data_IF_624338047445
#
_entry.id   IF_624338047445
#
_cell.length_a   1.000
_cell.length_b   1.000
_cell.length_c   1.000
_cell.angle_alpha   90.00
_cell.angle_beta   90.00
_cell.angle_gamma   90.00
#
_symmetry.space_group_name_H-M   'P 1'
#
loop_
_entity.id
_entity.type
_entity.pdbx_description
1 polymer ?
#
# COMPACT_ATOMS: atom_id res chain seq x y z
N UNK A 1 10.84 20.06 13.10
CA UNK A 1 10.52 21.36 12.76
C UNK A 1 9.21 22.23 13.53
N UNK A 2 9.64 23.43 13.69
CA UNK A 2 8.34 24.44 14.08
C UNK A 2 7.39 24.57 13.00
N UNK A 3 6.22 24.50 13.00
CA UNK A 3 4.67 25.23 12.30
C UNK A 3 5.21 25.85 11.30
N UNK A 4 6.29 26.99 11.61
CA UNK A 4 6.30 28.33 10.57
C UNK A 4 7.18 27.47 9.71
N UNK A 5 8.48 26.84 9.91
CA UNK A 5 9.06 26.09 9.14
C UNK A 5 8.64 25.21 8.36
N UNK A 6 7.65 24.64 8.62
CA UNK A 6 6.59 23.20 7.86
C UNK A 6 6.35 24.31 6.47
N UNK A 7 5.57 25.79 6.94
CA UNK A 7 4.94 26.74 5.99
C UNK A 7 5.76 26.85 5.22
N UNK A 8 6.62 27.59 5.19
CA UNK A 8 8.24 28.10 4.78
C UNK A 8 8.41 26.62 3.48
N UNK A 9 8.48 25.47 4.26
CA UNK A 9 9.09 24.81 3.34
C UNK A 9 8.20 24.11 2.19
N UNK A 10 6.74 24.08 2.18
CA UNK A 10 5.13 24.16 1.56
C UNK A 10 5.53 25.17 0.58
N UNK A 11 5.88 26.06 0.99
CA UNK A 11 6.06 27.63 0.12
C UNK A 11 7.21 27.23 -0.89
N UNK A 12 8.33 27.09 -0.62
CA UNK A 12 9.41 26.73 -1.20
C UNK A 12 8.91 25.81 -2.47
N UNK A 13 8.40 24.49 -2.14
CA UNK A 13 8.28 23.70 -2.52
C UNK A 13 7.23 24.30 -3.93
N UNK A 14 5.97 25.05 -3.82
CA UNK A 14 5.39 25.11 -4.37
C UNK A 14 6.16 26.50 -5.90
N UNK A 15 6.82 27.02 -5.15
CA UNK A 15 7.68 27.89 -5.98
C UNK A 15 8.68 27.09 -7.15
N UNK A 16 9.01 26.16 -6.32
CA UNK A 16 9.63 25.10 -7.39
C UNK A 16 9.42 24.29 -7.85
N UNK A 17 8.25 24.05 -7.68
CA UNK A 17 7.16 23.48 -9.08
C UNK A 17 6.44 23.91 -9.76
N UNK A 18 5.98 25.33 -9.86
CA UNK A 18 5.84 26.14 -10.63
C UNK A 18 6.79 26.86 -11.21
N UNK A 19 8.03 26.87 -10.83
CA UNK A 19 9.26 27.19 -12.06
C UNK A 19 9.30 26.15 -13.11
N UNK A 20 8.75 25.13 -13.32
CA UNK A 20 7.99 24.01 -13.86
C UNK A 20 9.86 22.99 -14.05
N UNK A 21 10.41 22.93 -13.05
CA UNK A 21 12.01 22.39 -12.70
C UNK A 21 12.13 20.62 -12.97
N UNK A 22 10.77 20.72 -12.53
CA UNK A 22 10.44 19.02 -11.98
C UNK A 22 9.52 18.40 -13.86
N UNK A 23 8.83 19.60 -14.35
CA UNK A 23 8.34 18.36 -15.60
C UNK A 23 9.10 18.07 -16.95
N UNK A 24 10.34 18.48 -17.50
CA UNK A 24 11.18 17.29 -18.42
C UNK A 24 11.11 16.50 -17.21
N UNK A 25 10.56 15.00 -18.71
CA UNK A 25 11.25 13.70 -18.30
C UNK A 25 12.37 13.42 -18.03
N UNK A 26 13.42 14.17 -18.26
CA UNK A 26 15.01 14.27 -18.08
C UNK A 26 15.53 13.97 -16.18
N UNK A 27 14.81 15.32 -16.14
CA UNK A 27 15.05 15.78 -14.92
C UNK A 27 14.43 14.49 -13.95
N UNK A 28 13.21 13.85 -14.07
CA UNK A 28 12.90 12.92 -13.29
C UNK A 28 13.40 12.14 -13.73
N UNK A 29 13.66 11.37 -14.55
CA UNK A 29 14.71 10.51 -14.65
C UNK A 29 15.76 10.60 -13.97
N UNK A 30 16.77 11.63 -14.08
CA UNK A 30 18.20 11.97 -13.18
C UNK A 30 17.77 12.12 -11.89
N UNK A 31 16.34 12.16 -10.88
CA UNK A 31 16.12 12.39 -9.22
C UNK A 31 15.80 11.02 -9.71
N UNK A 32 15.09 9.66 -10.34
CA UNK A 32 15.10 8.33 -9.61
C UNK A 32 16.43 7.82 -9.30
N UNK A 33 17.42 8.37 -10.53
CA UNK A 33 18.58 7.49 -10.76
C UNK A 33 19.51 7.87 -9.20
N UNK A 34 19.66 9.51 -8.99
CA UNK A 34 20.10 9.62 -7.74
C UNK A 34 19.51 8.75 -6.77
N UNK A 35 18.28 8.64 -6.51
CA UNK A 35 17.44 7.55 -5.33
C UNK A 35 17.90 6.64 -5.57
N UNK A 36 18.21 5.79 -6.71
CA UNK A 36 17.99 4.31 -6.82
C UNK A 36 20.14 4.14 -6.26
N UNK A 37 21.03 4.96 -6.74
CA UNK A 37 22.12 5.15 -6.44
C UNK A 37 22.53 5.24 -5.02
N UNK A 38 21.60 6.28 -4.17
CA UNK A 38 22.06 6.82 -2.72
C UNK A 38 21.43 5.17 -2.24
N UNK A 39 20.74 4.96 -2.81
CA UNK A 39 20.08 3.35 -1.77
C UNK A 39 20.97 2.38 -2.10
N UNK A 40 21.61 2.05 -3.06
CA UNK A 40 22.29 0.99 -3.22
C UNK A 40 23.52 1.33 -2.28
N UNK A 41 24.18 2.33 -2.33
CA UNK A 41 25.36 2.46 -1.36
C UNK A 41 25.31 2.89 -0.04
N UNK A 42 23.87 2.77 0.68
CA UNK A 42 23.65 2.81 1.99
C UNK A 42 23.13 1.72 2.66
N UNK A 43 22.79 0.80 1.39
CA UNK A 43 22.03 -1.06 2.23
C UNK A 43 22.56 -1.35 3.49
N UNK A 44 23.77 -0.95 3.87
CA UNK A 44 24.73 -2.00 4.94
C UNK A 44 23.71 -1.01 6.00
N UNK A 45 23.48 0.40 5.96
CA UNK A 45 23.19 1.47 7.27
C UNK A 45 21.63 1.46 7.09
N UNK A 46 20.72 1.25 5.77
CA UNK A 46 19.28 1.11 5.93
C UNK A 46 19.18 -0.38 6.71
N UNK A 47 19.47 -1.38 6.64
CA UNK A 47 19.84 -2.90 7.27
C UNK A 47 19.84 -2.62 8.29
N UNK A 48 20.67 -2.07 9.25
CA UNK A 48 21.10 -2.09 10.52
C UNK A 48 20.07 -1.13 11.18
N UNK A 49 19.18 -0.06 10.41
CA UNK A 49 18.15 0.72 10.93
C UNK A 49 16.95 -0.22 11.43
N UNK A 50 16.76 -0.74 10.12
CA UNK A 50 15.53 -2.13 10.27
C UNK A 50 15.73 -2.74 11.09
N UNK A 51 17.22 -3.32 11.40
CA UNK A 51 16.93 -4.20 12.52
C UNK A 51 17.28 -3.61 13.97
N UNK A 52 17.34 -2.66 14.25
CA UNK A 52 16.99 -1.60 15.45
C UNK A 52 15.86 -1.29 15.74
N UNK A 53 14.73 -1.05 14.75
CA UNK A 53 13.57 -0.75 14.51
C UNK A 53 12.73 -1.89 15.00
N UNK A 54 12.79 -2.97 14.19
CA UNK A 54 11.65 -3.85 13.64
C UNK A 54 12.11 -5.21 14.16
N UNK A 55 13.53 -5.42 14.33
CA UNK A 55 14.33 -6.84 14.67
C UNK A 55 14.39 -7.44 13.18
N UNK A 56 14.37 -7.10 11.96
CA UNK A 56 14.09 -7.69 10.86
C UNK A 56 15.70 -8.15 10.39
N UNK A 57 16.10 -9.27 10.02
CA UNK A 57 16.77 -10.05 9.26
C UNK A 57 17.43 -9.11 8.27
N UNK A 58 18.89 -9.38 8.26
CA UNK A 58 19.41 -8.97 6.72
C UNK A 58 18.55 -9.01 5.43
N UNK A 59 18.31 -10.07 5.44
CA UNK A 59 17.56 -11.09 3.84
C UNK A 59 16.23 -10.72 4.22
N UNK A 60 15.53 -10.44 5.30
CA UNK A 60 14.12 -10.30 5.43
C UNK A 60 14.50 -8.56 4.75
N UNK A 61 15.20 -7.45 5.47
CA UNK A 61 15.71 -6.28 5.39
C UNK A 61 15.45 -5.79 3.62
N UNK A 62 16.13 -6.91 2.94
CA UNK A 62 16.62 -6.71 1.65
C UNK A 62 15.36 -7.06 0.74
N UNK A 63 14.61 -8.55 1.07
CA UNK A 63 13.09 -9.14 0.96
C UNK A 63 12.09 -7.85 0.50
N UNK A 64 12.07 -7.33 1.84
CA UNK A 64 10.41 -6.39 2.13
C UNK A 64 10.64 -5.07 1.84
N UNK A 65 11.77 -4.67 2.05
CA UNK A 65 12.41 -3.07 1.85
C UNK A 65 12.60 -2.50 0.86
N UNK A 66 14.25 -2.60 1.16
CA UNK A 66 15.36 -2.14 -0.24
C UNK A 66 15.16 -2.69 -1.57
N UNK A 67 15.22 -4.27 -1.56
CA UNK A 67 14.98 -4.54 -2.95
C UNK A 67 13.47 -4.06 -3.61
N UNK A 68 12.51 -3.96 -2.80
CA UNK A 68 11.19 -3.84 -3.16
C UNK A 68 11.27 -2.38 -3.92
N UNK A 69 11.94 -1.47 -3.06
CA UNK A 69 12.11 0.04 -3.36
C UNK A 69 12.44 0.17 -5.02
N UNK A 70 13.90 -0.65 -4.81
CA UNK A 70 14.89 -0.40 -6.09
C UNK A 70 14.03 -0.96 -6.62
N UNK A 71 13.13 -1.83 -7.24
CA UNK A 71 12.71 -2.71 -7.94
C UNK A 71 11.70 -1.84 -8.52
N UNK A 72 10.82 -0.90 -7.96
CA UNK A 72 9.86 0.04 -8.31
C UNK A 72 10.77 1.55 -8.67
N UNK A 73 12.02 1.73 -8.52
CA UNK A 73 12.59 3.05 -9.26
C UNK A 73 13.37 2.19 -10.69
N UNK A 74 13.74 1.44 -11.11
CA UNK A 74 14.13 0.60 -12.01
C UNK A 74 12.54 0.45 -12.79
N UNK A 75 11.57 -0.12 -12.58
CA UNK A 75 10.25 -0.26 -13.39
C UNK A 75 9.79 1.47 -13.85
N UNK A 76 9.75 2.40 -12.94
CA UNK A 76 9.87 3.80 -13.51
C UNK A 76 10.86 4.08 -14.16
N UNK A 77 11.97 4.06 -13.90
CA UNK A 77 13.03 4.23 -14.82
C UNK A 77 13.04 3.94 -16.23
N UNK A 78 12.41 2.79 -16.41
CA UNK A 78 12.31 2.01 -17.85
C UNK A 78 11.28 2.73 -18.33
N UNK A 79 9.56 3.08 -17.44
CA UNK A 79 8.58 3.49 -18.16
C UNK A 79 8.02 4.49 -18.26
N UNK A 80 8.69 5.90 -17.13
CA UNK A 80 8.11 7.07 -17.11
C UNK A 80 8.53 7.80 -18.42
N UNK A 81 9.34 7.74 -19.55
CA UNK A 81 9.28 7.99 -20.61
C UNK A 81 8.00 7.92 -21.66
N UNK A 82 7.57 6.67 -21.29
CA UNK A 82 6.08 6.40 -22.07
C UNK A 82 4.94 6.51 -21.20
N UNK A 83 4.75 6.64 -20.20
CA UNK A 83 3.74 7.28 -19.26
C UNK A 83 3.56 8.59 -19.32
N UNK A 84 4.73 9.56 -19.40
CA UNK A 84 4.68 10.72 -19.52
C UNK A 84 4.12 11.59 -21.32
N UNK A 85 4.20 10.50 -21.98
CA UNK A 85 3.50 10.88 -23.35
C UNK A 85 2.24 11.17 -23.35
N UNK A 86 1.07 12.27 -24.30
CA UNK A 86 -0.23 12.27 -24.85
C UNK A 86 0.03 11.18 -25.04
N UNK A 87 -1.99 10.22 -24.46
CA UNK A 87 -2.32 9.81 -25.25
C UNK A 87 -3.48 9.60 -26.08
N UNK A 88 -3.16 9.93 -27.32
CA UNK A 88 -4.01 10.15 -28.38
C UNK A 88 -5.57 9.10 -27.98
N UNK A 89 -6.63 9.68 -28.32
CA UNK A 89 -7.91 9.16 -27.78
C UNK A 89 -8.67 9.14 -29.00
N UNK A 90 -9.66 8.47 -29.86
CA UNK A 90 -11.02 8.78 -30.83
C UNK A 90 -11.21 10.24 -30.27
N UNK A 91 -11.07 10.87 -31.98
CA UNK A 91 -11.83 11.88 -32.11
C UNK A 91 -12.96 11.36 -32.49
N UNK A 92 -14.37 11.95 -31.82
CA UNK A 92 -15.71 11.65 -32.28
C UNK A 92 -16.29 12.43 -33.80
N UNK A 93 -16.39 11.71 -35.02
CA UNK A 93 -16.92 12.20 -35.71
C UNK A 93 -17.80 14.32 -36.01
N UNK A 94 -18.56 14.25 -34.92
CA UNK A 94 -18.25 15.90 -34.58
C UNK A 94 -17.38 16.72 -34.19
N UNK A 95 -16.73 16.66 -33.85
CA UNK A 95 -15.16 16.83 -33.82
C UNK A 95 -14.65 17.07 -34.58
N UNK A 96 -15.08 16.70 -35.99
CA UNK A 96 -14.01 16.62 -37.36
C UNK A 96 -13.11 17.83 -37.90
N UNK A 97 -11.76 17.43 -38.15
CA UNK A 97 -10.80 18.22 -38.35
C UNK A 97 -9.95 18.69 -36.78
N UNK A 98 -9.91 17.75 -35.89
CA UNK A 98 -9.02 18.24 -34.54
C UNK A 98 -8.66 17.08 -34.13
N UNK A 99 -7.85 16.97 -33.29
CA UNK A 99 -6.78 16.00 -32.13
C UNK A 99 -7.44 15.43 -31.37
N UNK A 100 -7.76 14.26 -30.36
CA UNK A 100 -8.29 14.42 -28.77
C UNK A 100 -6.96 13.53 -27.88
N UNK A 101 -6.78 13.97 -27.40
CA UNK A 101 -5.26 13.30 -26.53
C UNK A 101 -5.95 13.47 -25.07
N UNK A 102 -5.42 12.54 -24.12
CA UNK A 102 -4.78 12.98 -22.64
C UNK A 102 -3.54 13.15 -22.76
N UNK A 103 -3.37 14.15 -21.64
CA UNK A 103 -2.15 14.61 -21.32
C UNK A 103 -1.52 14.88 -20.01
N UNK A 104 -0.83 13.97 -19.27
CA UNK A 104 -0.57 13.52 -17.81
C UNK A 104 0.27 14.83 -17.65
N UNK A 105 -0.12 15.44 -15.79
CA UNK A 105 0.32 16.04 -15.87
C UNK A 105 0.65 16.17 -14.13
N UNK A 106 1.71 16.67 -13.62
CA UNK A 106 1.83 16.13 -12.22
C UNK A 106 0.60 16.94 -11.49
N UNK A 107 0.39 16.71 -9.99
CA UNK A 107 -0.41 17.51 -9.03
C UNK A 107 0.52 18.57 -8.72
N UNK A 108 0.98 18.67 -8.33
CA UNK A 108 2.44 19.49 -7.56
C UNK A 108 2.85 19.39 -6.61
N UNK A 109 2.72 19.71 -5.20
CA UNK A 109 3.45 19.43 -4.15
C UNK A 109 2.59 18.64 -3.44
N UNK A 110 3.67 17.37 -3.21
CA UNK A 110 2.50 16.15 -2.46
C UNK A 110 2.88 16.10 -0.91
N UNK A 111 2.20 15.53 -0.40
CA UNK A 111 2.66 15.07 1.00
C UNK A 111 2.59 13.68 0.79
N UNK A 112 3.11 12.45 1.76
CA UNK A 112 3.18 11.36 1.62
C UNK A 112 4.04 11.16 3.37
N UNK A 113 2.56 10.57 3.76
CA UNK A 113 2.80 9.84 5.22
C UNK A 113 2.88 8.28 5.41
N UNK A 114 3.69 7.46 6.04
CA UNK A 114 4.15 6.61 5.83
C UNK A 114 4.39 5.65 7.48
N UNK A 115 3.75 4.92 7.30
CA UNK A 115 3.83 3.55 8.49
C UNK A 115 5.44 3.17 8.97
N UNK A 116 4.94 2.22 10.22
CA UNK A 116 6.09 1.82 10.85
C UNK A 116 6.57 0.82 10.41
N UNK A 117 5.86 -0.25 9.96
CA UNK A 117 5.82 -1.47 9.81
C UNK A 117 7.01 -1.88 8.70
N UNK A 118 6.49 -1.39 7.77
CA UNK A 118 7.48 -1.12 6.24
C UNK A 118 8.26 0.13 6.24
N UNK A 119 8.81 0.54 7.48
CA UNK A 119 9.55 2.38 6.82
C UNK A 119 10.10 2.54 5.96
N UNK A 120 10.99 1.48 5.54
CA UNK A 120 11.88 2.44 4.41
C UNK A 120 10.85 1.77 2.97
N UNK A 121 10.34 1.32 2.52
CA UNK A 121 9.67 0.55 1.38
C UNK A 121 7.91 1.20 1.39
N UNK A 122 7.77 1.37 2.72
CA UNK A 122 6.30 2.33 2.48
C UNK A 122 6.44 3.79 2.29
N UNK A 123 7.74 4.12 2.16
CA UNK A 123 8.11 5.36 2.31
C UNK A 123 8.21 6.15 0.77
N UNK A 124 9.63 4.80 0.39
CA UNK A 124 10.26 5.88 -0.98
C UNK A 124 9.65 4.82 -2.11
N UNK A 125 8.61 3.52 -1.90
CA UNK A 125 7.71 3.58 -3.36
C UNK A 125 6.78 4.07 -3.80
N UNK A 126 5.92 4.91 -3.29
CA UNK A 126 5.43 6.09 -3.33
C UNK A 126 5.78 7.57 -3.67
N UNK A 127 7.02 7.63 -3.06
CA UNK A 127 7.90 8.97 -3.30
C UNK A 127 8.62 8.39 -4.78
N UNK A 128 9.40 7.18 -5.48
CA UNK A 128 9.21 7.41 -6.40
C UNK A 128 8.24 7.34 -7.74
N UNK A 129 6.84 6.79 -7.34
CA UNK A 129 6.34 7.47 -8.50
C UNK A 129 5.19 9.10 -8.33
N UNK A 130 5.62 9.89 -6.87
CA UNK A 130 5.52 10.82 -7.27
C UNK A 130 6.40 11.53 -8.09
N UNK A 131 7.73 11.50 -7.99
CA UNK A 131 8.53 11.60 -8.86
C UNK A 131 8.67 11.31 -10.11
N UNK A 132 8.35 9.97 -10.72
CA UNK A 132 8.44 9.81 -12.11
C UNK A 132 7.27 10.29 -12.92
N UNK A 133 5.98 10.91 -12.00
CA UNK A 133 4.92 11.46 -12.34
C UNK A 133 5.41 12.99 -12.41
N UNK A 134 6.56 13.74 -11.82
CA UNK A 134 6.94 15.38 -12.03
C UNK A 134 6.25 16.48 -10.52
N UNK A 135 6.01 15.42 -9.48
CA UNK A 135 5.64 16.17 -7.90
C UNK A 135 7.14 16.51 -7.38
N UNK A 136 6.31 17.50 -6.32
CA UNK A 136 7.82 17.89 -5.51
C UNK A 136 6.79 16.92 -4.39
N UNK A 137 8.14 16.49 -3.17
CA UNK A 137 7.44 15.76 -2.20
C UNK A 137 7.59 16.41 -1.10
N UNK A 138 6.96 16.34 0.22
CA UNK A 138 7.34 16.26 1.82
C UNK A 138 6.94 14.96 2.15
N UNK A 139 7.92 14.24 2.82
CA UNK A 139 8.03 12.83 3.02
C UNK A 139 7.70 12.92 4.90
N UNK A 140 6.48 12.48 5.03
CA UNK A 140 6.55 12.43 6.65
C UNK A 140 6.41 10.78 7.48
N UNK A 141 7.82 10.46 7.81
CA UNK A 141 7.84 8.84 8.07
C UNK A 141 7.69 8.77 9.95
N UNK A 142 7.24 7.62 9.66
CA UNK A 142 6.52 7.47 11.36
C UNK A 142 7.59 7.52 12.39
N UNK A 143 7.24 8.25 13.15
CA UNK A 143 7.98 8.46 15.06
C UNK A 143 8.64 7.27 15.83
N UNK A 144 8.10 6.12 15.37
CA UNK A 144 7.73 4.89 15.53
C UNK A 144 9.33 3.76 15.28
N UNK A 145 9.65 4.18 13.66
CA UNK A 145 10.61 4.18 13.55
C UNK A 145 12.15 4.55 13.20
N UNK A 146 11.93 5.53 14.22
CA UNK A 146 13.46 6.42 14.50
C UNK A 146 14.29 6.18 14.00
N UNK A 147 15.01 5.12 13.83
CA UNK A 147 16.68 4.81 13.19
C UNK A 147 16.33 4.94 11.83
N UNK A 148 14.99 4.25 10.94
CA UNK A 148 14.87 4.41 10.07
C UNK A 148 14.66 5.83 9.00
N UNK A 149 13.45 6.34 10.32
CA UNK A 149 13.66 7.98 9.82
C UNK A 149 14.75 8.85 9.61
N UNK A 150 15.91 8.30 10.20
CA UNK A 150 17.03 8.91 10.40
C UNK A 150 18.01 8.08 8.84
N UNK A 151 17.78 7.36 8.70
CA UNK A 151 18.50 7.22 7.22
C UNK A 151 18.05 7.38 6.33
N UNK A 152 16.70 7.56 6.20
CA UNK A 152 15.41 8.41 5.38
C UNK A 152 15.88 10.14 4.77
N UNK A 153 15.78 10.63 6.60
CA UNK A 153 16.64 11.71 6.35
C UNK A 153 18.01 12.31 5.59
N UNK A 154 18.76 11.53 5.76
CA UNK A 154 19.98 11.69 5.72
C UNK A 154 20.18 10.87 4.04
N UNK A 155 19.58 9.90 2.93
CA UNK A 155 19.73 9.76 2.05
C UNK A 155 19.25 10.66 1.16
N UNK A 156 17.87 11.02 1.70
CA UNK A 156 16.78 12.03 0.79
C UNK A 156 17.57 13.71 0.95
N UNK A 157 18.18 13.97 1.67
CA UNK A 157 18.79 14.84 2.30
C UNK A 157 19.97 15.54 1.22
N UNK A 158 21.15 13.71 0.56
CA UNK A 158 22.03 13.70 -0.13
C UNK A 158 21.53 14.02 -1.30
N UNK A 159 20.49 13.43 -1.34
CA UNK A 159 19.41 13.30 -3.10
C UNK A 159 19.16 14.50 -3.77
N UNK A 160 18.57 15.51 -2.95
CA UNK A 160 17.36 16.13 -3.44
C UNK A 160 17.50 17.29 -2.06
N UNK A 161 17.45 18.61 -3.04
CA UNK A 161 17.34 20.17 -2.43
C UNK A 161 15.66 19.81 -1.55
N UNK A 162 15.71 21.04 -0.10
CA UNK A 162 14.40 21.05 0.56
C UNK A 162 13.30 21.28 -0.55
N UNK A 163 13.38 22.16 -1.53
CA UNK A 163 12.58 22.60 -2.87
C UNK A 163 11.59 21.51 -3.25
N UNK A 164 12.65 20.68 -3.18
CA UNK A 164 12.43 19.14 -4.38
C UNK A 164 11.67 18.13 -3.28
N UNK A 165 12.45 17.68 -2.39
CA UNK A 165 12.12 16.50 -1.88
C UNK A 165 12.24 17.20 -0.29
N UNK A 166 11.46 17.18 0.46
CA UNK A 166 12.08 17.02 1.98
C UNK A 166 11.70 16.38 3.20
N UNK A 167 12.24 15.64 4.12
CA UNK A 167 11.56 15.11 4.97
C UNK A 167 11.13 15.45 5.65
N UNK A 168 10.33 15.75 6.86
CA UNK A 168 9.74 15.99 8.46
C UNK A 168 9.84 14.61 9.22
N UNK A 169 10.33 14.93 9.84
CA UNK A 169 10.42 14.13 11.02
C UNK A 169 9.57 14.31 12.57
N UNK A 170 9.69 13.55 13.12
CA UNK A 170 8.02 14.28 14.42
C UNK A 170 7.34 13.39 14.83
N UNK A 171 6.57 13.42 15.17
CA UNK A 171 4.98 12.74 15.82
C UNK A 171 3.67 13.44 15.33
N UNK A 172 2.89 13.20 16.72
CA UNK A 172 1.64 14.02 16.56
C UNK A 172 1.34 15.53 15.81
N UNK A 173 2.44 16.48 16.85
CA UNK A 173 2.21 18.10 16.55
C UNK A 173 2.72 18.29 14.76
N UNK A 174 3.25 17.80 14.40
CA UNK A 174 4.23 17.61 12.79
C UNK A 174 3.12 16.69 12.13
N UNK A 175 2.48 16.07 12.24
CA UNK A 175 1.41 15.36 11.57
C UNK A 175 0.44 16.58 11.70
N UNK A 176 -0.37 17.19 12.49
CA UNK A 176 -1.13 17.94 12.51
C UNK A 176 -1.09 19.19 11.83
N UNK A 177 0.26 19.87 11.96
CA UNK A 177 0.74 21.12 11.64
C UNK A 177 0.97 21.27 9.60
N UNK A 178 1.26 19.27 9.35
CA UNK A 178 1.50 19.19 7.81
C UNK A 178 0.12 18.84 7.32
N UNK A 179 -1.17 18.56 8.22
CA UNK A 179 -1.93 18.29 7.56
C UNK A 179 -2.98 19.81 7.26
N UNK A 180 -2.64 20.70 8.12
CA UNK A 180 -2.80 22.37 8.05
C UNK A 180 -2.34 22.53 6.67
N UNK A 181 -1.50 22.23 6.24
CA UNK A 181 -0.79 23.08 4.98
C UNK A 181 -1.83 22.87 3.54
N UNK A 182 -1.62 23.30 2.30
CA UNK A 182 -2.62 22.92 1.55
C UNK A 182 -1.12 22.43 0.89
N UNK A 183 -1.37 21.02 0.20
CA UNK A 183 -0.86 19.86 -0.44
C UNK A 183 -1.91 19.93 -1.39
N UNK A 184 -1.34 19.15 -3.06
CA UNK A 184 -2.21 19.20 -3.91
C UNK A 184 -2.34 17.68 -4.22
N UNK A 185 -2.00 16.94 -3.62
CA UNK A 185 -2.33 15.06 -3.57
C UNK A 185 -1.55 14.95 -1.73
N UNK A 186 -2.51 13.65 -1.51
CA UNK A 186 -1.88 13.45 -0.41
C UNK A 186 -1.85 12.02 -0.22
N UNK A 187 -0.95 11.04 -0.05
CA UNK A 187 -0.63 9.87 -0.18
C UNK A 187 -0.46 9.34 1.68
N UNK A 188 -1.40 8.29 2.47
CA UNK A 188 -1.17 8.04 3.48
C UNK A 188 -1.18 6.59 3.41
N UNK A 189 -0.35 5.97 4.36
CA UNK A 189 -0.55 4.65 4.76
C UNK A 189 -0.74 4.88 6.18
N UNK A 190 -1.16 3.83 6.68
CA UNK A 190 -1.86 3.69 8.42
C UNK A 190 -3.03 3.30 8.84
N UNK A 191 -3.38 3.42 10.07
CA UNK A 191 -4.58 3.02 10.68
C UNK A 191 -5.79 3.85 10.06
N UNK A 192 -7.05 2.87 9.97
CA UNK A 192 -8.14 3.94 9.43
C UNK A 192 -8.56 4.62 10.44
N UNK A 193 -8.08 5.39 11.53
CA UNK A 193 -8.48 6.63 12.70
C UNK A 193 -7.67 7.66 12.05
N UNK A 194 -6.60 7.66 11.84
CA UNK A 194 -5.53 8.71 11.15
C UNK A 194 -6.28 8.58 9.79
N UNK A 195 -6.35 7.84 8.57
CA UNK A 195 -6.98 7.52 7.34
C UNK A 195 -8.00 8.64 7.40
N UNK A 196 -9.10 9.10 7.90
CA UNK A 196 -10.42 9.20 8.36
C UNK A 196 -9.79 10.95 9.04
N UNK A 197 -8.87 11.13 9.30
CA UNK A 197 -8.08 12.30 10.22
C UNK A 197 -7.80 13.17 9.14
N UNK A 198 -7.03 12.09 8.08
CA UNK A 198 -6.22 12.66 6.86
C UNK A 198 -7.32 13.13 6.00
N UNK A 199 -8.77 12.54 5.64
CA UNK A 199 -9.87 12.83 5.09
C UNK A 199 -10.42 14.28 5.12
N UNK A 200 -10.49 14.34 6.58
CA UNK A 200 -11.34 15.68 6.97
C UNK A 200 -10.63 16.93 6.42
N UNK A 201 -9.05 16.88 6.95
CA UNK A 201 -8.26 17.81 6.73
C UNK A 201 -7.93 17.91 5.36
N UNK A 202 -7.68 17.27 4.40
CA UNK A 202 -7.87 16.99 2.86
C UNK A 202 -8.99 17.75 2.06
N UNK A 203 -10.21 17.62 2.71
CA UNK A 203 -11.82 18.27 2.75
C UNK A 203 -11.78 19.94 2.67
N UNK A 204 -11.08 20.42 3.58
CA UNK A 204 -9.97 21.83 3.54
C UNK A 204 -9.75 22.61 2.28
N UNK A 205 -9.47 21.69 1.63
CA UNK A 205 -8.54 22.04 0.27
C UNK A 205 -8.87 21.58 -0.75
N UNK A 206 -9.76 20.99 -0.76
CA UNK A 206 -10.28 19.96 -1.58
C UNK A 206 -9.28 18.97 -2.33
N UNK A 207 -8.38 18.63 -1.68
CA UNK A 207 -7.09 17.67 -1.81
C UNK A 207 -6.96 16.16 -2.33
N UNK A 208 -7.22 15.88 -3.07
CA UNK A 208 -7.10 14.53 -3.31
C UNK A 208 -6.41 13.66 -2.35
N UNK A 209 -6.82 11.97 -2.39
CA UNK A 209 -6.02 11.64 -1.38
C UNK A 209 -6.44 10.36 -1.64
N UNK A 210 -5.15 9.16 -1.32
CA UNK A 210 -5.16 7.48 -1.80
C UNK A 210 -4.64 7.37 0.19
N UNK A 211 -5.41 6.46 0.38
CA UNK A 211 -5.49 5.67 1.58
C UNK A 211 -5.17 4.48 1.91
N UNK A 212 -4.25 3.67 2.25
CA UNK A 212 -3.50 2.56 2.28
C UNK A 212 -3.77 2.24 3.73
N UNK A 213 -4.53 1.44 4.21
CA UNK A 213 -5.16 1.13 5.24
C UNK A 213 -5.10 -0.64 5.71
N UNK A 214 -5.27 -1.16 7.06
CA UNK A 214 -5.47 -2.36 7.22
C UNK A 214 -6.84 -2.93 7.27
N UNK A 215 -6.86 -4.12 7.91
CA UNK A 215 -8.13 -4.75 7.59
C UNK A 215 -7.98 -5.81 8.27
N UNK A 216 -9.09 -6.91 8.65
CA UNK A 216 -8.64 -8.34 8.91
C UNK A 216 -8.88 -9.15 7.84
N UNK A 217 -8.06 -9.49 7.03
CA UNK A 217 -7.51 -10.33 5.83
C UNK A 217 -7.79 -11.87 6.18
N UNK A 218 -8.73 -12.50 5.41
CA UNK A 218 -9.41 -13.78 5.50
C UNK A 218 -8.08 -14.85 4.75
N UNK A 219 -7.91 -15.59 5.32
CA UNK A 219 -7.13 -16.87 4.31
C UNK A 219 -8.18 -17.80 4.48
N UNK A 220 -8.80 -18.26 3.53
CA UNK A 220 -9.73 -19.66 2.95
C UNK A 220 -8.92 -20.46 2.64
N UNK A 221 -9.41 -22.18 3.51
CA UNK A 221 -8.75 -23.04 3.19
C UNK A 221 -9.75 -24.17 3.19
N UNK A 222 -10.03 -24.52 1.95
CA UNK A 222 -11.38 -24.97 1.24
C UNK A 222 -10.29 -26.85 1.51
N UNK A 223 -11.50 -27.72 1.81
CA UNK A 223 -11.37 -29.11 1.65
C UNK A 223 -10.57 -29.87 0.62
N UNK A 224 -10.41 -29.52 -0.53
CA UNK A 224 -9.42 -29.71 -1.57
C UNK A 224 -8.16 -29.23 -1.49
N UNK A 225 -8.06 -28.36 -0.66
CA UNK A 225 -6.54 -27.67 -0.60
C UNK A 225 -4.99 -28.62 -0.62
N UNK A 226 -3.93 -28.06 -1.20
CA UNK A 226 -2.59 -28.79 -0.56
C UNK A 226 -2.69 -28.50 0.86
N UNK A 227 -3.08 -28.89 2.12
CA UNK A 227 -2.62 -28.84 2.94
C UNK A 227 -1.25 -28.32 3.84
N UNK A 228 -0.38 -29.17 3.15
CA UNK A 228 1.29 -29.19 3.33
C UNK A 228 1.40 -27.85 2.36
N UNK A 229 1.25 -27.58 1.48
CA UNK A 229 1.59 -26.63 0.91
C UNK A 229 0.97 -25.31 1.35
N UNK A 230 -0.28 -25.14 1.85
CA UNK A 230 -0.91 -23.65 2.19
C UNK A 230 -0.44 -23.95 3.73
N UNK A 231 -0.17 -24.73 4.92
CA UNK A 231 0.86 -24.68 5.60
C UNK A 231 1.60 -23.73 6.08
N UNK A 232 2.38 -23.97 4.99
CA UNK A 232 3.44 -23.74 4.25
C UNK A 232 3.67 -22.26 4.10
N UNK A 233 3.12 -21.57 3.19
CA UNK A 233 2.61 -19.79 2.78
C UNK A 233 1.56 -19.52 3.45
N UNK A 234 1.16 -20.23 4.18
CA UNK A 234 0.44 -19.46 5.47
C UNK A 234 1.36 -18.79 6.85
N UNK A 235 2.22 -20.09 7.18
CA UNK A 235 3.39 -19.53 7.95
C UNK A 235 4.01 -18.63 7.40
N UNK A 236 4.38 -18.48 6.37
CA UNK A 236 5.19 -17.17 5.66
C UNK A 236 4.64 -16.09 5.85
N UNK A 237 3.58 -16.39 4.93
CA UNK A 237 2.96 -14.74 4.92
C UNK A 237 2.29 -14.06 6.29
N UNK A 238 2.13 -15.31 7.41
CA UNK A 238 1.28 -14.97 8.66
C UNK A 238 2.44 -13.94 9.64
N UNK A 239 3.63 -15.07 9.73
CA UNK A 239 4.88 -14.07 10.48
C UNK A 239 5.77 -13.51 10.37
N UNK A 240 5.81 -13.34 8.75
CA UNK A 240 6.99 -12.25 8.20
C UNK A 240 6.64 -11.20 8.91
N UNK A 241 7.79 -10.25 9.27
CA UNK A 241 7.88 -8.97 9.99
C UNK A 241 6.91 -8.84 11.14
N UNK A 242 7.11 -10.46 12.38
CA UNK A 242 6.19 -10.73 12.85
C UNK A 242 4.47 -10.23 12.96
N UNK A 243 4.06 -10.67 11.86
CA UNK A 243 2.70 -10.44 11.85
C UNK A 243 2.35 -9.11 11.86
N UNK A 244 3.55 -8.13 11.85
CA UNK A 244 2.81 -6.44 11.48
C UNK A 244 2.60 -6.03 9.86
N UNK A 245 2.01 -6.67 9.03
CA UNK A 245 1.83 -6.19 7.79
C UNK A 245 0.31 -6.50 7.40
N UNK A 246 -0.12 -5.15 6.86
CA UNK A 246 -1.64 -5.43 6.75
C UNK A 246 -2.13 -5.98 5.79
N UNK A 247 -1.45 -6.68 5.01
CA UNK A 247 -1.90 -8.03 4.06
C UNK A 247 -1.64 -9.60 4.96
N UNK A 248 -0.98 -9.10 6.14
CA UNK A 248 -0.55 -10.95 6.56
C UNK A 248 -2.18 -11.82 6.86
N UNK A 249 -2.18 -12.88 6.69
CA UNK A 249 -3.39 -13.83 7.00
C UNK A 249 -3.89 -13.06 8.36
N UNK A 250 -4.55 -12.85 8.32
CA UNK A 250 -5.59 -11.85 9.91
C UNK A 250 -6.03 -13.40 10.62
N UNK A 251 -7.11 -13.92 9.66
CA UNK A 251 -7.56 -15.14 10.39
C UNK A 251 -7.26 -16.52 9.43
N UNK A 252 -7.41 -17.61 9.30
CA UNK A 252 -7.52 -18.73 8.90
C UNK A 252 -9.15 -19.33 9.09
N UNK A 253 -9.62 -19.11 8.02
CA UNK A 253 -11.33 -19.97 8.05
C UNK A 253 -11.09 -21.10 7.47
N UNK A 254 -10.93 -22.31 7.75
CA UNK A 254 -10.48 -23.70 7.61
C UNK A 254 -11.98 -24.35 7.72
N UNK A 255 -11.99 -25.29 6.29
CA UNK A 255 -13.24 -26.26 6.61
C UNK A 255 -12.79 -27.26 6.90
N UNK A 256 -13.53 -27.70 8.34
CA UNK A 256 -13.38 -28.80 9.27
C UNK A 256 -12.93 -29.91 9.12
N UNK A 257 -13.50 -30.89 8.06
CA UNK A 257 -12.60 -31.60 7.68
C UNK A 257 -11.03 -31.53 7.14
N UNK A 258 -10.36 -30.51 7.44
CA UNK A 258 -9.21 -30.58 7.04
C UNK A 258 -8.32 -29.64 8.08
N UNK A 259 -9.28 -29.12 9.16
CA UNK A 259 -8.78 -28.13 9.91
C UNK A 259 -7.23 -29.15 10.66
N UNK A 260 -7.33 -30.13 11.62
CA UNK A 260 -6.67 -30.68 12.23
C UNK A 260 -5.27 -31.20 11.64
N UNK A 261 -6.08 -31.53 10.23
CA UNK A 261 -4.48 -31.85 9.18
C UNK A 261 -3.75 -30.56 9.35
N UNK A 262 -4.17 -29.65 9.12
CA UNK A 262 -3.98 -27.85 8.76
C UNK A 262 -2.66 -27.83 9.98
N UNK A 263 -3.52 -27.53 11.13
CA UNK A 263 -3.34 -27.70 12.25
C UNK A 263 -1.48 -27.84 12.65
N UNK A 264 -1.47 -29.40 12.63
CA UNK A 264 -0.43 -30.20 12.67
C UNK A 264 0.88 -29.75 11.72
N UNK A 265 0.57 -29.31 10.65
CA UNK A 265 1.18 -29.20 9.34
C UNK A 265 1.76 -27.46 9.69
N UNK A 266 1.04 -26.64 10.27
CA UNK A 266 1.28 -25.18 10.34
C UNK A 266 2.32 -25.48 11.74
N UNK A 267 1.86 -26.17 12.54
CA UNK A 267 2.98 -26.42 13.69
C UNK A 267 4.20 -26.67 13.25
N UNK A 268 4.12 -27.33 12.13
CA UNK A 268 5.14 -28.28 11.17
C UNK A 268 6.44 -27.26 11.20
N UNK A 269 5.54 -26.67 10.25
CA UNK A 269 6.09 -25.24 9.88
C UNK A 269 6.66 -23.77 10.33
N UNK A 270 6.44 -23.91 11.62
CA UNK A 270 6.38 -23.02 12.31
C UNK A 270 7.86 -23.44 12.90
N UNK A 271 8.17 -24.93 13.29
CA UNK A 271 9.62 -25.42 13.86
C UNK A 271 10.62 -25.19 12.56
N UNK A 272 10.01 -25.37 11.49
CA UNK A 272 10.65 -25.53 10.22
C UNK A 272 11.59 -24.08 10.11
N UNK A 273 10.83 -22.75 9.72
CA UNK A 273 10.64 -21.94 9.78
C UNK A 273 11.72 -20.53 10.77
N UNK A 274 10.90 -21.06 12.32
CA UNK A 274 11.88 -20.17 13.05
C UNK A 274 12.57 -20.96 14.32
N UNK A 275 12.64 -22.23 13.82
CA UNK A 275 13.63 -23.42 15.10
C UNK A 275 12.23 -23.42 16.14
N UNK A 276 13.24 -23.99 17.18
CA UNK A 276 12.35 -24.76 18.56
C UNK A 276 12.55 -23.76 19.15
N UNK A 277 13.12 -22.36 18.93
CA UNK A 277 13.16 -21.19 19.98
C UNK A 277 13.17 -19.84 19.14
N UNK A 278 11.87 -19.74 18.85
CA UNK A 278 11.51 -18.62 17.48
C UNK A 278 11.86 -16.93 18.66
N UNK A 279 11.77 -17.22 19.79
CA UNK A 279 12.24 -15.68 20.22
C UNK A 279 13.67 -15.67 20.54
N UNK A 280 14.49 -16.50 20.42
CA UNK A 280 15.86 -16.16 20.05
C UNK A 280 16.79 -16.28 18.54
N UNK A 281 15.49 -16.56 17.85
CA UNK A 281 16.22 -16.58 16.41
C UNK A 281 16.31 -14.97 15.66
N UNK A 282 17.68 -15.05 14.99
CA UNK A 282 18.19 -14.19 14.30
C UNK A 282 17.43 -13.66 13.06
N UNK A 283 16.18 -14.68 12.52
CA UNK A 283 15.58 -14.25 11.28
C UNK A 283 14.35 -14.01 11.90
N UNK A 284 14.12 -14.00 13.19
CA UNK A 284 12.58 -13.44 14.04
C UNK A 284 12.60 -11.78 14.15
N UNK A 285 11.85 -11.27 13.86
CA UNK A 285 12.00 -9.94 14.33
C UNK A 285 11.29 -9.56 15.82
N UNK A 286 11.01 -8.23 16.04
CA UNK A 286 10.11 -8.11 17.41
C UNK A 286 9.00 -6.78 17.12
N UNK A 287 8.26 -7.12 17.69
CA UNK A 287 6.87 -6.01 17.69
C UNK A 287 7.99 -4.55 17.90
N UNK A 288 7.07 -3.49 17.44
CA UNK A 288 7.64 -2.52 17.71
C UNK A 288 7.67 -1.38 18.13
N UNK A 289 6.68 -1.49 19.44
CA UNK A 289 7.04 -0.99 20.51
C UNK A 289 6.10 -1.90 22.02
N UNK A 290 6.07 -1.56 23.03
CA UNK A 290 5.68 -1.98 24.45
C UNK A 290 4.30 -2.03 24.14
N UNK A 291 3.58 -0.56 23.29
CA UNK A 291 1.98 -0.55 23.65
C UNK A 291 1.36 -1.41 22.42
N UNK A 292 2.62 -1.49 21.56
CA UNK A 292 1.57 -2.45 20.63
C UNK A 292 1.90 -4.51 20.95
N UNK A 293 3.13 -4.38 21.82
CA UNK A 293 3.36 -5.59 22.47
C UNK A 293 1.76 -6.47 23.82
N UNK A 294 1.84 -4.94 24.41
CA UNK A 294 0.95 -5.41 25.43
C UNK A 294 -0.16 -5.96 24.95
N UNK A 295 -0.95 -4.57 23.62
CA UNK A 295 -2.22 -4.91 22.67
C UNK A 295 -2.42 -6.15 22.70
N UNK A 296 -1.27 -7.29 21.90
CA UNK A 296 -1.33 -8.32 20.90
C UNK A 296 -1.10 -9.46 22.12
N UNK A 297 -0.38 -8.96 23.38
CA UNK A 297 -0.64 -10.50 24.40
C UNK A 297 -2.45 -10.28 25.06
N UNK A 298 -3.08 -9.15 25.43
CA UNK A 298 -4.28 -8.87 25.71
C UNK A 298 -5.16 -9.56 24.46
N UNK A 299 -5.07 -10.05 23.19
CA UNK A 299 -5.63 -10.52 22.42
C UNK A 299 -5.78 -12.18 22.30
N UNK A 300 -4.56 -13.08 23.32
CA UNK A 300 -4.49 -14.43 23.00
C UNK A 300 -5.41 -14.70 24.62
N UNK A 301 -6.07 -15.41 24.15
CA UNK A 301 -6.61 -16.58 25.00
C UNK A 301 -6.29 -17.36 25.06
N UNK A 302 -4.79 -17.69 26.39
CA UNK A 302 -4.59 -19.13 26.43
C UNK A 302 -4.88 -20.38 26.29
N UNK A 303 -6.40 -20.78 26.54
CA UNK A 303 -6.82 -21.85 26.53
C UNK A 303 -7.26 -22.24 25.41
N UNK A 304 -7.19 -21.68 23.92
CA UNK A 304 -7.08 -21.73 22.58
C UNK A 304 -6.05 -21.68 21.96
N UNK A 305 -4.91 -21.25 22.85
CA UNK A 305 -3.45 -21.89 22.47
C UNK A 305 -3.13 -22.98 21.97
N UNK A 306 -2.89 -23.52 20.90
CA UNK A 306 -2.17 -24.96 20.60
C UNK A 306 -1.13 -24.81 20.21
N UNK A 307 -0.53 -23.42 19.88
CA UNK A 307 1.23 -23.72 19.60
C UNK A 307 1.38 -22.25 19.93
N UNK A 308 2.92 -22.06 20.48
CA UNK A 308 3.81 -20.67 20.90
C UNK A 308 2.56 -20.05 22.26
N UNK A 309 2.65 -19.04 22.08
CA UNK A 309 2.31 -17.98 23.35
C UNK A 309 3.29 -17.52 24.17
N UNK A 310 4.39 -17.61 24.22
CA UNK A 310 5.52 -17.24 25.33
C UNK A 310 5.61 -16.28 24.53
N UNK A 311 6.07 -15.03 25.44
CA UNK A 311 6.63 -13.77 24.88
C UNK A 311 8.13 -13.98 25.79
N UNK A 312 8.70 -12.64 25.23
CA UNK A 312 9.80 -12.14 25.46
C UNK A 312 9.48 -9.98 26.18
N UNK A 313 9.25 -9.93 26.71
CA UNK A 313 9.51 -8.40 27.45
C UNK A 313 10.60 -7.55 26.97
N UNK A 314 11.55 -8.26 27.25
CA UNK A 314 12.72 -7.66 27.37
C UNK A 314 13.14 -6.80 25.84
N UNK A 315 12.89 -8.31 24.40
CA UNK A 315 12.89 -8.13 23.61
C UNK A 315 12.01 -7.79 22.26
N UNK A 316 10.97 -6.75 23.29
CA UNK A 316 9.10 -7.11 22.40
C UNK A 316 9.39 -8.57 21.67
N UNK A 317 9.44 -9.46 21.68
CA UNK A 317 9.18 -10.54 21.20
C UNK A 317 7.89 -11.39 21.31
N UNK A 318 6.76 -11.98 20.67
CA UNK A 318 5.68 -13.08 21.44
C UNK A 318 5.98 -13.71 19.79
N UNK A 319 5.81 -15.13 20.44
CA UNK A 319 6.21 -16.40 20.03
C UNK A 319 5.41 -16.83 18.92
N UNK A 320 5.40 -17.20 17.33
CA UNK A 320 4.44 -17.56 16.44
C UNK A 320 3.26 -18.41 17.11
N UNK A 321 2.13 -18.06 17.32
CA UNK A 321 1.23 -18.58 18.03
C UNK A 321 0.06 -19.20 17.19
N UNK A 322 -0.22 -19.82 17.53
CA UNK A 322 -1.49 -20.51 16.99
C UNK A 322 -2.77 -20.84 18.13
N UNK A 323 -3.98 -20.38 17.88
CA UNK A 323 -5.34 -20.27 18.39
C UNK A 323 -6.50 -21.16 18.10
N UNK A 324 -6.92 -22.31 18.27
CA UNK A 324 -8.18 -23.08 17.61
C UNK A 324 -9.40 -22.75 18.59
N UNK A 325 -10.32 -23.24 18.04
CA UNK A 325 -11.58 -23.12 18.65
C UNK A 325 -12.05 -21.87 18.78
N UNK A 326 -11.87 -20.74 18.09
CA UNK A 326 -11.68 -19.71 17.96
C UNK A 326 -13.10 -19.06 17.31
N UNK A 327 -13.88 -18.03 17.68
CA UNK A 327 -14.98 -17.82 17.37
C UNK A 327 -15.12 -16.45 16.96
N UNK A 328 -16.30 -15.59 16.16
CA UNK A 328 -16.21 -14.19 16.07
C UNK A 328 -16.34 -13.33 17.01
N UNK A 329 -16.59 -13.76 18.25
CA UNK A 329 -16.67 -13.02 19.48
C UNK A 329 -15.80 -12.74 20.32
N UNK A 330 -15.11 -13.79 20.23
CA UNK A 330 -13.60 -13.99 20.60
C UNK A 330 -12.66 -12.03 20.63
N UNK A 331 -11.98 -11.86 21.48
CA UNK A 331 -11.14 -10.56 21.46
C UNK A 331 -10.19 -10.86 20.23
N UNK A 332 -9.45 -11.39 19.69
CA UNK A 332 -8.66 -11.65 18.70
C UNK A 332 -9.46 -11.43 17.00
N UNK A 333 -10.94 -11.45 17.34
CA UNK A 333 -11.37 -11.38 16.19
C UNK A 333 -12.07 -10.02 15.86
N UNK A 334 -12.32 -8.79 16.99
CA UNK A 334 -12.52 -7.77 17.38
C UNK A 334 -11.86 -6.58 16.74
N UNK A 335 -10.47 -7.16 16.31
CA UNK A 335 -9.74 -5.39 15.26
C UNK A 335 -8.65 -6.63 15.06
N UNK A 336 -8.01 -5.95 13.89
CA UNK A 336 -6.83 -5.91 13.24
C UNK A 336 -5.24 -6.65 14.37
N UNK A 337 -5.29 -8.22 14.03
CA UNK A 337 -4.38 -8.08 14.94
C UNK A 337 -2.94 -7.99 15.08
N UNK A 338 -2.56 -7.81 13.50
CA UNK A 338 -1.26 -6.68 13.05
C UNK A 338 -0.20 -7.23 14.42
N UNK A 339 -0.15 -8.36 14.25
CA UNK A 339 1.14 -9.59 15.16
C UNK A 339 1.11 -10.98 15.07
N UNK A 340 1.61 -11.82 15.94
CA UNK A 340 1.78 -13.17 15.66
C UNK A 340 1.17 -14.09 16.03
N UNK A 341 0.00 -13.81 15.79
CA UNK A 341 -1.28 -14.35 16.78
C UNK A 341 -2.31 -15.13 15.29
N UNK A 342 -2.53 -16.29 15.44
CA UNK A 342 -3.34 -16.42 14.03
C UNK A 342 -4.06 -17.69 14.48
N UNK A 343 -5.59 -17.05 14.62
CA UNK A 343 -6.71 -18.10 15.11
C UNK A 343 -7.21 -18.47 14.12
N UNK A 344 -8.03 -19.27 13.97
CA UNK A 344 -8.22 -20.50 13.27
C UNK A 344 -9.53 -20.90 13.39
N UNK A 345 -10.76 -20.70 12.55
CA UNK A 345 -12.11 -20.82 12.77
C UNK A 345 -12.21 -21.96 11.59
N UNK A 346 -13.68 -22.91 11.82
CA UNK A 346 -13.94 -23.25 10.62
C UNK A 346 -15.23 -23.11 9.98
N UNK A 347 -15.77 -23.61 8.70
CA UNK A 347 -16.62 -23.60 8.13
C UNK A 347 -16.69 -24.48 7.76
N UNK A 348 -18.35 -24.81 7.20
CA UNK A 348 -18.62 -26.30 6.43
C UNK A 348 -19.55 -26.30 4.89
N UNK A 349 -18.96 -24.65 4.83
CA UNK A 349 -19.94 -24.22 3.13
C UNK A 349 -18.82 -22.83 2.93
N UNK A 350 -18.44 -23.12 1.42
CA UNK A 350 -18.01 -21.86 0.92
C UNK A 350 -18.82 -20.36 1.10
N UNK A 351 -20.48 -21.15 0.51
CA UNK A 351 -21.36 -19.83 0.39
C UNK A 351 -21.63 -18.91 2.40
N UNK A 352 -21.37 -20.00 3.31
CA UNK A 352 -21.18 -19.00 4.57
C UNK A 352 -20.19 -18.73 4.52
N UNK A 353 -18.90 -18.87 3.99
CA UNK A 353 -17.60 -17.98 4.68
C UNK A 353 -17.88 -16.70 3.48
N UNK A 354 -18.12 -17.01 2.70
CA UNK A 354 -18.86 -15.35 1.66
C UNK A 354 -19.73 -14.54 2.37
N UNK A 355 -20.83 -15.43 2.76
CA UNK A 355 -21.60 -14.26 3.77
C UNK A 355 -20.87 -13.54 4.67
N UNK A 356 -20.35 -14.24 5.31
CA UNK A 356 -19.67 -13.77 6.63
C UNK A 356 -18.43 -12.91 5.96
N UNK A 357 -17.85 -12.76 5.10
CA UNK A 357 -16.45 -12.04 4.81
C UNK A 357 -17.15 -10.42 4.52
N UNK A 358 -18.39 -10.86 3.59
CA UNK A 358 -19.24 -9.88 3.00
C UNK A 358 -19.67 -8.73 4.20
N UNK A 359 -20.36 -9.21 5.22
CA UNK A 359 -21.16 -8.48 6.39
C UNK A 359 -19.94 -7.93 7.85
N UNK A 360 -18.82 -8.04 7.13
CA UNK A 360 -17.27 -7.57 7.40
C UNK A 360 -17.21 -6.22 6.92
N UNK A 361 -15.99 -5.71 7.83
CA UNK A 361 -15.28 -4.31 6.84
C UNK A 361 -14.41 -4.92 5.96
N UNK A 362 -14.46 -4.29 4.29
CA UNK A 362 -13.80 -4.67 3.08
C UNK A 362 -12.09 -4.83 3.88
N UNK A 363 -11.76 -5.98 3.61
CA UNK A 363 -10.28 -6.27 3.98
C UNK A 363 -9.31 -6.40 2.46
N UNK A 364 -8.25 -5.59 3.18
CA UNK A 364 -7.30 -4.65 2.14
C UNK A 364 -6.48 -6.56 1.26
N UNK A 365 -6.50 -7.69 1.73
CA UNK A 365 -6.53 -9.16 0.90
C UNK A 365 -7.04 -9.59 1.52
N UNK A 366 -7.48 -10.81 0.29
CA UNK A 366 -7.99 -12.15 0.36
C UNK A 366 -7.56 -12.84 -0.03
N UNK A 367 -7.16 -14.36 0.69
CA UNK A 367 -6.24 -15.45 0.29
C UNK A 367 -7.19 -17.21 -0.09
N UNK A 368 -7.37 -17.43 -0.61
CA UNK A 368 -7.77 -18.94 -1.35
C UNK A 368 -6.95 -19.77 -0.97
N UNK A 369 -6.84 -20.95 -0.63
CA UNK A 369 -6.06 -22.45 -0.67
C UNK A 369 -7.09 -23.32 -1.03
N UNK A 370 -7.58 -23.93 -2.32
CA UNK A 370 -7.90 -25.01 -3.13
C UNK A 370 -7.40 -25.55 -4.32
N UNK A 371 -7.89 -26.50 -4.99
CA UNK A 371 -7.38 -26.88 -5.87
C UNK A 371 -8.90 -27.01 -6.38
N UNK A 372 -9.84 -26.33 -6.57
CA UNK A 372 -11.25 -26.27 -7.25
C UNK A 372 -11.37 -24.88 -7.80
N UNK A 373 -10.72 -24.59 -9.18
CA UNK A 373 -11.75 -23.77 -9.25
C UNK A 373 -12.50 -23.20 -9.92
N UNK A 374 -13.34 -23.86 -9.47
CA UNK A 374 -14.58 -22.83 -9.36
C UNK A 374 -14.90 -22.29 -7.90
N UNK A 375 -15.03 -23.09 -6.85
CA UNK A 375 -14.40 -22.51 -5.66
C UNK A 375 -13.42 -21.46 -5.36
N UNK A 376 -12.49 -20.93 -6.02
CA UNK A 376 -11.80 -20.16 -6.36
C UNK A 376 -12.29 -18.88 -6.92
N UNK A 377 -12.97 -19.07 -8.27
CA UNK A 377 -13.14 -18.24 -8.98
C UNK A 377 -14.56 -17.77 -7.94
N UNK A 378 -15.38 -18.51 -7.30
CA UNK A 378 -16.59 -18.16 -6.52
C UNK A 378 -16.21 -17.15 -5.83
N UNK A 379 -15.26 -17.01 -5.11
CA UNK A 379 -14.78 -16.67 -3.49
C UNK A 379 -14.28 -15.11 -4.27
N UNK A 380 -13.27 -14.99 -5.48
CA UNK A 380 -12.88 -14.34 -5.97
C UNK A 380 -13.94 -13.11 -6.67
N UNK A 381 -14.82 -13.83 -7.12
CA UNK A 381 -16.01 -12.57 -7.71
C UNK A 381 -17.20 -12.31 -6.90
N UNK A 382 -17.11 -13.00 -5.44
CA UNK A 382 -18.24 -12.93 -4.61
C UNK A 382 -17.74 -11.99 -3.74
N UNK A 383 -16.63 -11.82 -2.93
CA UNK A 383 -16.37 -11.61 -1.86
C UNK A 383 -15.41 -10.23 -2.35
N UNK A 384 -15.88 -8.82 -1.51
CA UNK A 384 -15.36 -7.59 -1.62
C UNK A 384 -13.90 -7.87 -0.83
N UNK A 385 -12.84 -7.11 -1.65
CA UNK A 385 -11.47 -6.89 -1.33
C UNK A 385 -10.70 -6.24 -1.75
N UNK A 386 -9.22 -5.46 -1.66
CA UNK A 386 -8.62 -5.13 -2.36
C UNK A 386 -7.65 -5.67 -3.58
N UNK A 387 -7.14 -6.66 -2.87
CA UNK A 387 -5.85 -7.75 -3.74
C UNK A 387 -5.81 -9.12 -2.45
N UNK A 388 -5.37 -10.00 -3.71
CA UNK A 388 -4.79 -11.76 -3.06
C UNK A 388 -4.46 -12.29 -3.90
N UNK A 389 -4.52 -13.76 -3.22
CA UNK A 389 -3.83 -14.51 -3.76
C UNK A 389 -4.91 -15.94 -3.89
N UNK A 390 -4.46 -17.01 -4.97
CA UNK A 390 -4.75 -17.97 -4.70
C UNK A 390 -4.07 -18.76 -4.61
N UNK A 391 -4.04 -19.85 -3.85
CA UNK A 391 -3.02 -20.82 -3.36
C UNK A 391 -1.79 -20.12 -2.89
N UNK A 392 -1.75 -18.93 -2.55
CA UNK A 392 -0.96 -18.04 -2.22
C UNK A 392 -0.91 -16.86 -1.07
N UNK A 393 0.19 -16.68 -0.84
CA UNK A 393 -0.34 -15.55 0.76
C UNK A 393 0.60 -14.23 0.22
N UNK A 394 0.13 -13.35 0.36
CA UNK A 394 0.75 -11.68 0.48
C UNK A 394 2.14 -11.17 -1.04
N UNK A 395 2.12 -12.47 -1.76
CA UNK A 395 2.79 -12.00 -3.12
C UNK A 395 2.14 -11.21 -4.18
N UNK A 396 0.96 -11.11 -3.98
CA UNK A 396 0.30 -9.99 -4.95
C UNK A 396 0.49 -8.80 -5.01
N UNK A 397 1.15 -7.67 -3.38
CA UNK A 397 1.60 -7.10 -3.64
C UNK A 397 3.32 -6.45 -4.57
N UNK A 398 4.48 -7.68 -4.27
CA UNK A 398 5.44 -7.88 -5.26
C UNK A 398 5.28 -8.01 -6.72
N UNK A 399 4.47 -7.25 -7.37
CA UNK A 399 5.14 -6.77 -8.64
C UNK A 399 4.21 -5.22 -8.93
N UNK A 400 5.59 -4.52 -10.10
CA UNK A 400 4.82 -3.65 -10.33
C UNK A 400 3.94 -3.11 -11.72
N UNK A 401 3.42 -4.60 -11.91
CA UNK A 401 2.66 -4.57 -13.01
C UNK A 401 0.97 -4.13 -12.74
N UNK A 402 0.52 -5.03 -10.99
CA UNK A 402 -0.47 -4.82 -10.51
C UNK A 402 -0.68 -3.64 -9.75
N UNK A 403 -1.76 -3.03 -9.61
CA UNK A 403 -2.11 -2.06 -8.59
C UNK A 403 -2.33 -2.26 -7.32
N UNK A 404 -1.75 -2.07 -5.80
CA UNK A 404 -2.10 -2.29 -4.64
C UNK A 404 -2.92 -1.12 -4.09
N UNK A 405 -3.67 -1.83 -3.65
CA UNK A 405 -4.55 -0.81 -2.40
C UNK A 405 -6.08 -1.27 -2.13
N UNK A 406 -6.66 -1.08 -1.79
CA UNK A 406 -8.02 -1.22 -0.63
C UNK A 406 -9.22 -0.23 -0.88
N UNK A 407 -10.04 -0.59 -0.86
CA UNK A 407 -11.31 0.58 -0.92
C UNK A 407 -12.69 0.18 -0.22
N UNK A 408 -13.28 1.11 0.75
CA UNK A 408 -13.80 1.53 1.49
C UNK A 408 -13.35 1.43 3.30
N UNK A 409 -13.46 0.18 3.97
CA UNK A 409 -12.33 0.70 4.64
C UNK A 409 -10.72 0.22 5.16
N UNK A 410 -10.68 -0.54 3.86
CA UNK A 410 -9.20 -1.04 3.59
C UNK A 410 -8.17 -0.06 2.73
N UNK A 411 -9.56 1.08 2.36
CA UNK A 411 -8.77 2.05 1.42
C UNK A 411 -8.85 2.89 0.43
N UNK A 412 -8.62 3.79 0.35
CA UNK A 412 -9.10 4.21 -1.28
C UNK A 412 -8.07 4.90 -2.68
N UNK A 413 -7.92 4.50 -3.55
CA UNK A 413 -6.78 4.40 -4.67
C UNK A 413 -5.79 3.70 -4.41
N UNK A 414 -4.56 3.35 -5.27
CA UNK A 414 -4.23 2.29 -5.11
C UNK A 414 -2.74 2.63 -6.00
N UNK A 415 -1.32 1.86 -5.78
CA UNK A 415 -0.28 2.35 -6.61
C UNK A 415 0.56 1.08 -6.57
N UNK A 416 1.99 1.29 -6.84
CA UNK A 416 2.87 0.64 -7.81
C UNK A 416 2.82 0.58 -9.41
N UNK A 417 3.95 1.05 -9.93
CA UNK A 417 4.14 0.91 -11.22
C UNK A 417 3.06 1.69 -11.95
N UNK A 418 2.30 1.34 -13.43
CA UNK A 418 1.73 2.44 -13.94
C UNK A 418 0.14 2.82 -13.08
N UNK A 419 0.13 2.20 -12.36
CA UNK A 419 -0.91 2.71 -11.30
C UNK A 419 -0.66 3.68 -10.50
N UNK A 420 0.54 3.61 -9.83
CA UNK A 420 1.84 4.56 -8.77
C UNK A 420 1.47 6.08 -9.45
N UNK A 421 2.45 5.36 -10.98
CA UNK A 421 2.11 7.22 -11.53
C UNK A 421 1.49 7.47 -12.23
N UNK A 422 -0.05 6.82 -12.12
CA UNK A 422 -1.47 7.80 -12.62
C UNK A 422 -1.68 8.31 -11.21
N UNK A 423 -1.83 7.56 -10.10
CA UNK A 423 -1.99 7.97 -8.89
C UNK A 423 -1.63 9.59 -8.32
N UNK A 424 -0.21 10.09 -8.68
CA UNK A 424 0.33 11.05 -8.76
C UNK A 424 0.25 11.89 -9.96
N UNK A 425 -0.66 11.83 -10.55
CA UNK A 425 -1.11 12.49 -12.20
C UNK A 425 -2.67 12.88 -12.57
N UNK A 426 -2.75 13.54 -12.68
CA UNK A 426 -3.62 14.47 -13.52
C UNK A 426 -3.70 14.41 -14.74
N UNK A 427 -4.97 13.67 -15.63
CA UNK A 427 -4.91 13.80 -16.84
C UNK A 427 -5.95 15.00 -17.55
N UNK A 428 -5.17 15.98 -17.98
CA UNK A 428 -5.70 17.04 -18.98
C UNK A 428 -6.33 16.33 -20.44
N UNK A 429 -7.69 16.51 -20.30
CA UNK A 429 -8.29 15.96 -21.83
C UNK A 429 -8.16 17.06 -22.48
N UNK A 430 -7.72 17.37 -23.73
CA UNK A 430 -7.48 18.26 -24.56
C UNK A 430 -8.02 17.77 -26.04
N UNK A 431 -9.00 18.70 -26.75
CA UNK A 431 -9.31 18.71 -27.85
C UNK A 431 -7.82 19.72 -28.77
N UNK A 432 -7.23 19.44 -29.77
CA UNK A 432 -6.49 20.15 -30.38
C UNK A 432 -7.37 20.61 -31.99
N UNK A 433 -8.11 21.77 -31.62
CA UNK A 433 -9.43 21.86 -33.08
C UNK A 433 -8.48 22.78 -34.15
N UNK A 434 -8.62 22.56 -35.46
CA UNK A 434 -8.03 23.09 -36.63
C UNK A 434 -8.68 24.26 -36.76
N UNK A 435 -7.98 26.04 -37.06
CA UNK A 435 -8.22 26.95 -37.20
C UNK A 435 -9.36 27.46 -38.29
N UNK A 436 -8.77 26.31 -39.37
CA UNK A 436 -9.03 26.84 -41.11
C UNK A 436 -10.81 26.91 -41.42
N UNK A 437 -11.32 25.54 -40.54
CA UNK A 437 -12.55 25.07 -40.26
C UNK A 437 -13.39 24.94 -39.52
N UNK A 438 -14.85 25.76 -39.53
CA UNK A 438 -15.40 25.69 -38.32
C UNK A 438 -16.80 25.06 -38.79
N UNK A 439 -17.62 24.58 -38.27
CA UNK A 439 -18.94 24.18 -38.61
C UNK A 439 -19.97 25.08 -37.67
N UNK A 440 -20.56 25.82 -38.75
CA UNK A 440 -21.32 26.99 -38.45
C UNK A 440 -22.69 26.75 -37.91
N UNK A 441 -23.40 25.36 -38.13
CA UNK A 441 -24.73 25.27 -37.16
C UNK A 441 -24.21 24.88 -35.78
N UNK A 442 -23.02 25.02 -35.40
CA UNK A 442 -22.83 24.76 -33.24
C UNK A 442 -23.58 26.10 -33.06
N UNK A 443 -23.37 27.29 -33.45
CA UNK A 443 -23.77 29.10 -33.07
C UNK A 443 -25.09 28.97 -33.01
N UNK A 444 -25.50 30.42 -32.65
CA UNK A 444 -26.96 30.50 -32.85
C UNK A 444 -26.72 31.75 -33.90
N UNK A 445 -27.86 32.07 -34.09
CA UNK A 445 -29.28 31.28 -34.12
C UNK A 445 -28.95 29.69 -34.75
N UNK A 446 -29.95 28.68 -34.49
CA UNK A 446 -30.18 27.39 -34.88
C UNK A 446 -30.75 27.82 -36.35
N UNK A 447 -30.88 27.33 -37.28
CA UNK A 447 -31.62 26.87 -38.83
C UNK A 447 -32.31 25.27 -38.76
N UNK A 448 -33.71 25.72 -38.61
CA UNK A 448 -34.70 24.85 -39.05
C UNK A 448 -33.33 23.53 -40.35
N UNK A 449 -33.05 21.91 -39.44
CA UNK A 449 -32.60 21.23 -39.91
C UNK A 449 -31.29 20.65 -39.34
N UNK A 450 -30.58 22.09 -38.96
CA UNK A 450 -29.45 21.63 -37.83
C UNK A 450 -29.12 20.43 -36.90
N UNK A 451 -30.82 20.32 -36.32
CA UNK A 451 -30.86 19.26 -35.30
C UNK A 451 -30.70 18.07 -36.27
N UNK A 452 -31.19 17.57 -36.96
CA UNK A 452 -30.96 16.67 -38.04
C UNK A 452 -29.61 15.92 -38.04
N UNK A 453 -28.82 17.33 -38.46
CA UNK A 453 -27.40 16.73 -38.57
C UNK A 453 -26.43 16.29 -37.72
N UNK A 454 -27.09 16.92 -36.33
CA UNK A 454 -26.56 16.97 -35.35
C UNK A 454 -26.54 15.28 -34.45
N UNK A 455 -27.97 15.01 -34.54
CA UNK A 455 -28.59 14.16 -34.38
C UNK A 455 -27.65 12.56 -35.02
N UNK A 456 -27.28 12.84 -36.29
CA UNK A 456 -26.57 11.88 -37.35
C UNK A 456 -25.29 12.04 -36.53
N UNK A 457 -24.43 12.51 -35.88
CA UNK A 457 -23.15 12.89 -35.53
C UNK A 457 -23.52 12.55 -34.32
N UNK A 458 -24.17 13.01 -33.13
CA UNK A 458 -24.33 12.00 -31.88
C UNK A 458 -24.57 10.96 -31.73
N UNK A 459 -25.19 9.85 -32.52
CA UNK A 459 -25.36 8.63 -32.96
C UNK A 459 -24.10 7.99 -32.96
#
# INVERSE_FOLDING_TARGET
>A
MTEQEIKDLVTRQRSYFQSGATLPVSARLAALRRLYNAISSHEKEIRRALQKDLGKSGFESYMCETGMVLEEISYMLKHTPKFAREQRVHTPLAQFCSRSYKKPSPYGVTLIMSPWNYPFMLTLSPLADALAAGNTAVVKPSAYSPYTSEVLLRILAECFEPQYVAVVTGGRAENTCLLREHFDYIFFTGSQAVGKEVMRSAAEHLTPVTLELGGKSPCIVDQTADIRLAARRIVFGKYLNCGQTCVAPDYVYCHRSVKDQLIKEVQKQIRRQYGKQPLHSSDYGKIINEKHFDRILGLIDEKKVVHGGGSDRSTLRIEPTVMDNVTFSDAVMQEEIFGPVMPILVFDSLDEVIRRINSMPHPLALYIFTSDKKAARKATARCGFGGGCINDTIIHLATSEMGFGGFGESGMGAYHGKTGFDTFTHYKSIVDKKTWIDLPMRYQPYRKGDEKLVRFFLK
#
